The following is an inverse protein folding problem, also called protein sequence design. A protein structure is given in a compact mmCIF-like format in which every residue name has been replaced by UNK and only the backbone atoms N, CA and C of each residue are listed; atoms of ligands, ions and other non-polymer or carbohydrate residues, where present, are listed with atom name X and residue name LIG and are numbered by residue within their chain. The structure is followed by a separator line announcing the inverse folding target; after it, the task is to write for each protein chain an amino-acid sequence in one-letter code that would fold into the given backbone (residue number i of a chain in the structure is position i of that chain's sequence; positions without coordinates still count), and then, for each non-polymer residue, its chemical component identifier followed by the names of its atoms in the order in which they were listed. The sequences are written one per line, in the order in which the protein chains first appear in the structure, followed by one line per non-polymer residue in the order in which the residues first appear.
data_IF_892748439185
#
_entry.id   IF_892748439185
#
_cell.length_a   1.000
_cell.length_b   1.000
_cell.length_c   1.000
_cell.angle_alpha   90.00
_cell.angle_beta   90.00
_cell.angle_gamma   90.00
#
_symmetry.space_group_name_H-M   'P 1'
#
loop_
_entity.id
_entity.type
_entity.pdbx_description
1 polymer ?
#
# COMPACT_ATOMS: atom_id res chain seq x y z
N UNK A 1 -25.71 42.48 11.11
CA UNK A 1 -24.22 42.54 12.05
C UNK A 1 -23.87 40.92 12.63
N UNK A 2 -23.45 40.34 12.21
CA UNK A 2 -22.90 39.10 12.43
C UNK A 2 -21.44 38.39 12.32
N UNK A 3 -20.56 37.90 13.54
CA UNK A 3 -19.35 38.26 13.30
C UNK A 3 -18.59 37.02 12.93
N UNK A 4 -17.79 36.96 12.16
CA UNK A 4 -17.26 35.80 11.77
C UNK A 4 -16.01 35.20 12.26
N UNK A 5 -16.18 34.67 13.01
CA UNK A 5 -14.37 33.82 14.00
C UNK A 5 -13.98 32.66 12.93
N UNK A 6 -12.58 33.77 12.60
CA UNK A 6 -11.77 32.35 12.23
C UNK A 6 -11.27 31.97 13.52
N UNK A 7 -10.98 30.44 13.09
CA UNK A 7 -9.98 29.89 14.10
C UNK A 7 -9.16 29.92 13.70
N UNK A 8 -7.91 30.65 13.57
CA UNK A 8 -6.39 30.04 13.28
C UNK A 8 -6.00 29.33 14.34
N UNK A 9 -5.26 28.26 13.84
CA UNK A 9 -4.79 27.47 15.50
C UNK A 9 -3.51 27.85 14.77
N UNK A 10 -2.46 28.20 15.69
CA UNK A 10 -1.76 28.73 15.48
C UNK A 10 -0.29 27.47 15.96
N UNK A 11 0.50 27.11 14.68
CA UNK A 11 1.84 26.29 14.79
C UNK A 11 2.35 25.60 16.49
N UNK A 12 2.43 26.71 17.04
CA UNK A 12 2.47 26.72 18.66
C UNK A 12 1.95 25.51 19.83
N UNK A 13 1.16 25.48 19.71
CA UNK A 13 0.28 25.16 20.83
C UNK A 13 0.54 23.41 20.30
N UNK A 14 1.40 22.64 19.44
CA UNK A 14 1.37 21.64 19.15
C UNK A 14 2.12 20.92 19.83
N UNK A 15 3.12 22.26 20.37
CA UNK A 15 4.92 21.89 20.78
C UNK A 15 4.90 21.94 22.01
N UNK A 16 3.55 22.39 22.82
CA UNK A 16 3.52 22.80 24.38
C UNK A 16 2.66 21.47 25.22
N UNK A 17 1.91 20.59 24.84
CA UNK A 17 1.44 19.64 24.88
C UNK A 17 2.29 18.28 25.22
N UNK A 18 3.46 17.98 25.13
CA UNK A 18 4.49 17.08 25.37
C UNK A 18 5.51 17.90 26.72
N UNK A 19 5.25 18.60 27.59
CA UNK A 19 6.01 19.05 28.54
C UNK A 19 5.52 19.55 29.73
N UNK A 20 4.21 19.20 30.48
CA UNK A 20 3.78 18.88 31.62
C UNK A 20 3.03 18.07 32.48
N UNK A 21 3.93 17.44 32.89
CA UNK A 21 3.53 15.81 33.95
C UNK A 21 4.97 15.34 34.53
N UNK A 22 5.19 16.81 35.68
CA UNK A 22 6.04 16.33 36.95
C UNK A 22 6.78 17.41 37.53
N UNK A 23 6.06 17.97 38.80
CA UNK A 23 6.51 18.51 39.71
C UNK A 23 5.66 18.20 40.93
N UNK A 24 5.94 17.13 41.84
CA UNK A 24 5.68 16.76 42.70
C UNK A 24 7.09 15.91 43.62
N UNK A 25 7.39 17.20 44.36
CA UNK A 25 8.73 17.12 45.36
C UNK A 25 8.31 16.27 46.56
N UNK A 26 8.77 14.98 46.85
CA UNK A 26 8.73 14.66 48.25
C UNK A 26 9.78 13.95 48.30
N UNK A 27 10.56 14.28 49.46
CA UNK A 27 11.64 13.51 49.78
C UNK A 27 11.67 12.22 50.07
N UNK A 28 12.23 11.35 49.90
CA UNK A 28 12.46 9.83 50.22
C UNK A 28 12.91 8.86 49.07
N UNK A 29 14.40 8.71 48.64
CA UNK A 29 14.93 7.80 48.53
C UNK A 29 15.48 7.38 46.99
N UNK A 30 16.92 7.75 46.97
CA UNK A 30 17.31 7.75 45.42
C UNK A 30 17.56 6.24 45.65
N UNK A 31 16.28 6.18 44.85
CA UNK A 31 16.09 4.85 43.38
C UNK A 31 16.37 5.36 42.33
N UNK A 32 17.96 5.11 41.36
CA UNK A 32 17.66 5.69 40.10
C UNK A 32 16.94 4.66 39.17
N UNK A 33 15.52 5.04 38.87
CA UNK A 33 14.74 5.08 38.21
C UNK A 33 15.56 5.01 36.63
N UNK A 34 15.96 4.35 36.45
CA UNK A 34 16.90 3.98 34.60
C UNK A 34 15.56 3.95 33.62
N UNK A 35 15.27 5.02 33.20
CA UNK A 35 14.50 5.00 32.17
C UNK A 35 14.94 4.68 31.16
N UNK A 36 14.34 2.94 30.70
CA UNK A 36 15.26 2.39 29.84
C UNK A 36 14.49 3.15 28.54
N UNK A 37 15.42 3.51 27.20
CA UNK A 37 15.10 4.40 26.48
C UNK A 37 13.62 3.34 25.63
N UNK A 38 12.79 3.92 25.12
CA UNK A 38 11.25 3.73 24.85
C UNK A 38 11.99 3.24 23.64
N UNK A 39 12.47 1.76 23.17
CA UNK A 39 12.60 1.15 21.85
C UNK A 39 11.43 0.68 21.46
N UNK A 40 10.73 1.73 21.62
CA UNK A 40 9.77 1.43 19.99
C UNK A 40 10.43 1.86 18.67
N UNK A 41 10.03 0.30 17.82
CA UNK A 41 10.67 0.44 16.39
C UNK A 41 9.82 1.03 15.58
N UNK A 42 10.17 1.73 14.46
CA UNK A 42 8.79 2.00 13.79
C UNK A 42 9.20 2.18 12.22
N UNK A 43 7.91 1.46 11.92
CA UNK A 43 7.73 1.23 10.25
C UNK A 43 7.62 1.78 9.31
N UNK A 44 7.53 2.16 8.43
CA UNK A 44 6.49 3.36 7.54
C UNK A 44 6.49 2.48 6.24
N UNK A 45 5.09 2.54 6.16
CA UNK A 45 4.34 1.75 4.98
C UNK A 45 4.09 2.99 3.99
N UNK A 46 4.88 2.86 2.90
CA UNK A 46 4.63 3.85 1.58
C UNK A 46 3.63 2.94 0.51
N UNK A 47 2.85 3.68 -0.34
CA UNK A 47 2.22 2.86 -1.49
C UNK A 47 1.06 3.64 -2.47
N UNK A 48 1.26 3.46 -3.70
CA UNK A 48 0.48 4.02 -4.54
C UNK A 48 -0.63 2.58 -4.89
N UNK A 49 -1.27 3.38 -5.83
CA UNK A 49 -2.06 2.19 -6.75
C UNK A 49 -2.85 2.99 -7.86
N UNK A 50 -2.99 2.43 -8.69
CA UNK A 50 -3.64 2.70 -10.43
C UNK A 50 -2.69 4.12 -11.15
N UNK A 51 -1.59 3.84 -10.94
CA UNK A 51 -0.75 5.14 -11.17
C UNK A 51 -0.92 4.96 -13.07
N UNK A 52 -1.77 4.42 -13.81
CA UNK A 52 -1.75 4.34 -15.35
C UNK A 52 -0.60 4.84 -16.11
N UNK A 53 0.33 5.09 -16.14
CA UNK A 53 0.94 5.49 -17.19
C UNK A 53 1.41 7.21 -16.46
N UNK A 54 0.92 7.42 -15.60
CA UNK A 54 1.03 9.14 -15.36
C UNK A 54 2.55 9.78 -14.70
N UNK A 55 3.42 9.56 -15.79
CA UNK A 55 5.21 10.11 -15.65
C UNK A 55 4.77 11.89 -14.87
N UNK A 56 4.44 12.37 -16.09
CA UNK A 56 4.27 13.93 -15.92
C UNK A 56 2.97 14.02 -14.90
N UNK A 57 3.07 15.27 -14.11
CA UNK A 57 1.69 15.69 -13.52
C UNK A 57 0.53 15.97 -14.50
N UNK A 58 -0.55 16.12 -13.70
CA UNK A 58 -1.97 15.80 -14.70
C UNK A 58 -2.10 17.60 -15.20
N UNK A 59 -2.60 17.86 -16.46
CA UNK A 59 -2.53 19.03 -16.95
C UNK A 59 -3.21 19.84 -16.14
N UNK A 60 -2.29 21.47 -16.50
CA UNK A 60 -3.41 22.51 -15.84
C UNK A 60 -4.49 22.99 -16.07
N UNK A 61 -4.83 22.27 -17.06
CA UNK A 61 -6.73 22.78 -17.28
C UNK A 61 -7.37 21.50 -17.17
N UNK A 62 -6.78 20.54 -16.10
CA UNK A 62 -7.52 18.92 -15.63
C UNK A 62 -8.60 19.78 -15.10
N UNK A 63 -9.85 19.02 -14.97
CA UNK A 63 -11.40 19.81 -14.38
C UNK A 63 -11.24 19.87 -13.05
N UNK A 64 -10.61 18.31 -12.60
CA UNK A 64 -10.77 17.69 -11.19
C UNK A 64 -9.57 17.90 -10.48
N UNK A 65 -8.58 17.93 -11.04
CA UNK A 65 -6.80 17.69 -10.35
C UNK A 65 -6.02 18.36 -11.23
N UNK A 66 -5.93 19.89 -11.42
CA UNK A 66 -5.40 20.56 -12.02
C UNK A 66 -3.80 20.39 -11.46
N UNK A 67 -2.57 19.89 -12.50
CA UNK A 67 -1.35 19.98 -12.04
C UNK A 67 -0.85 19.25 -10.85
N UNK A 68 -1.69 18.21 -10.56
CA UNK A 68 -1.47 17.77 -9.52
C UNK A 68 -1.05 16.02 -9.76
N UNK A 69 0.03 15.62 -8.92
CA UNK A 69 0.76 14.29 -9.17
C UNK A 69 2.15 14.29 -9.87
N UNK A 70 2.61 13.24 -10.45
CA UNK A 70 3.87 13.25 -11.60
C UNK A 70 4.67 12.77 -10.67
N UNK A 71 5.54 11.93 -11.39
CA UNK A 71 6.52 11.08 -10.70
C UNK A 71 7.82 11.51 -10.42
N UNK A 72 8.33 12.93 -10.67
CA UNK A 72 9.50 13.63 -10.01
C UNK A 72 8.93 14.35 -8.70
N UNK A 73 7.74 14.64 -8.35
CA UNK A 73 7.28 15.25 -6.99
C UNK A 73 7.55 13.62 -5.96
N UNK A 74 6.69 12.74 -6.69
CA UNK A 74 6.56 12.07 -6.30
C UNK A 74 7.94 11.35 -5.16
N UNK A 75 9.21 11.40 -6.05
CA UNK A 75 10.32 11.23 -6.34
C UNK A 75 10.98 11.75 -4.74
N UNK A 76 10.78 13.02 -4.83
CA UNK A 76 10.93 13.85 -3.47
C UNK A 76 10.57 13.94 -2.21
N UNK A 77 9.58 13.25 -2.30
CA UNK A 77 8.47 13.28 -1.16
C UNK A 77 8.87 11.93 -0.45
N UNK A 78 9.16 10.50 -0.99
CA UNK A 78 9.74 9.25 -1.11
C UNK A 78 10.94 9.47 -0.12
N UNK A 79 11.59 10.32 -0.88
CA UNK A 79 12.78 10.45 -0.47
C UNK A 79 13.32 11.31 0.88
N UNK A 80 12.61 12.44 1.09
CA UNK A 80 12.71 12.98 2.02
C UNK A 80 11.73 11.83 3.29
N UNK A 81 10.61 11.40 2.97
CA UNK A 81 10.23 10.49 4.06
C UNK A 81 11.25 9.43 4.55
N UNK A 82 11.96 8.50 3.37
CA UNK A 82 12.68 7.74 4.14
C UNK A 82 14.13 8.40 4.40
N UNK A 83 14.28 9.63 4.75
CA UNK A 83 15.13 10.08 5.38
C UNK A 83 15.03 10.51 6.96
N UNK A 84 13.24 11.06 7.11
CA UNK A 84 12.91 11.38 7.98
C UNK A 84 13.18 9.55 9.23
N UNK A 85 12.34 8.75 8.10
CA UNK A 85 12.40 6.60 8.63
C UNK A 85 13.56 6.23 7.66
N UNK A 86 14.76 5.36 7.67
CA UNK A 86 15.22 4.63 7.16
C UNK A 86 14.27 3.56 7.16
N UNK A 87 13.52 2.78 8.43
CA UNK A 87 13.09 1.61 7.81
C UNK A 87 11.37 2.22 7.34
N UNK A 88 11.42 2.31 6.00
CA UNK A 88 10.28 2.65 4.88
C UNK A 88 10.54 1.65 3.74
N UNK A 89 9.26 0.61 3.92
CA UNK A 89 9.16 0.00 2.75
C UNK A 89 8.21 0.63 1.17
N UNK A 90 7.96 0.55 0.25
CA UNK A 90 7.36 1.05 -0.78
C UNK A 90 6.65 0.10 -1.57
N UNK A 91 5.48 0.39 -1.89
CA UNK A 91 4.45 -0.97 -2.64
C UNK A 91 3.14 -0.10 -3.90
N UNK A 92 2.71 -0.56 -4.32
CA UNK A 92 1.83 -0.58 -5.12
C UNK A 92 0.91 -1.47 -5.83
N UNK A 93 -0.08 -1.41 -5.99
CA UNK A 93 -1.22 -2.03 -5.69
C UNK A 93 -1.69 -2.51 -6.81
N UNK A 94 -0.92 -2.27 -7.87
CA UNK A 94 -1.22 -2.35 -9.84
C UNK A 94 -2.16 -1.70 -10.36
N UNK A 95 -2.85 -2.10 -11.66
CA UNK A 95 -2.66 -0.74 -12.49
C UNK A 95 -1.69 -0.08 -12.60
N UNK A 96 -0.35 0.00 -12.97
CA UNK A 96 0.78 0.23 -13.37
C UNK A 96 0.24 0.73 -14.98
N UNK A 97 -0.08 0.46 -15.93
CA UNK A 97 0.31 0.07 -17.04
C UNK A 97 -1.01 1.00 -17.49
N UNK A 98 -1.31 1.47 -18.72
CA UNK A 98 -2.12 2.13 -19.66
C UNK A 98 -2.83 3.52 -18.97
N UNK A 99 -3.13 4.10 -19.83
CA UNK A 99 -3.92 5.86 -19.46
C UNK A 99 -3.15 6.76 -20.23
N UNK A 100 -1.64 6.70 -20.71
CA UNK A 100 -1.42 7.33 -21.17
C UNK A 100 -0.46 7.59 -22.80
N UNK A 101 -0.21 8.45 -23.12
CA UNK A 101 0.75 8.01 -24.50
C UNK A 101 2.22 7.68 -24.01
N UNK A 102 2.75 7.45 -22.90
CA UNK A 102 3.76 6.94 -22.67
C UNK A 102 3.63 5.45 -22.64
N UNK A 103 2.47 4.50 -21.70
CA UNK A 103 2.39 3.14 -22.06
C UNK A 103 2.31 2.98 -23.85
N UNK A 104 1.66 3.45 -24.24
CA UNK A 104 1.64 3.22 -26.02
C UNK A 104 2.93 2.96 -27.00
N UNK A 105 3.67 4.24 -26.08
CA UNK A 105 5.16 4.40 -27.29
C UNK A 105 6.14 3.43 -26.37
N UNK A 106 6.01 3.19 -25.26
CA UNK A 106 7.27 2.34 -24.32
C UNK A 106 6.84 0.98 -23.27
N UNK A 107 5.71 0.65 -23.86
CA UNK A 107 5.20 -0.75 -23.43
C UNK A 107 5.11 -1.64 -22.07
N UNK A 108 5.40 -0.09 -21.21
CA UNK A 108 5.39 -0.31 -19.86
C UNK A 108 6.96 -0.11 -19.39
N UNK A 109 7.75 -0.59 -20.43
CA UNK A 109 9.53 0.26 -19.58
C UNK A 109 9.83 1.42 -19.06
N UNK A 110 8.95 2.03 -19.67
CA UNK A 110 9.49 3.58 -18.79
C UNK A 110 8.74 3.43 -17.26
N UNK A 111 7.29 3.25 -17.05
CA UNK A 111 6.95 2.89 -15.49
C UNK A 111 8.00 1.99 -14.40
N UNK A 112 8.37 0.66 -15.26
CA UNK A 112 9.11 0.35 -14.20
C UNK A 112 10.31 0.96 -14.28
N UNK A 113 10.84 1.37 -15.02
CA UNK A 113 12.44 2.04 -15.02
C UNK A 113 11.68 3.45 -14.28
N UNK A 114 10.82 3.86 -13.85
CA UNK A 114 10.70 4.99 -13.23
C UNK A 114 10.56 3.91 -11.42
N UNK A 115 9.48 2.87 -11.48
CA UNK A 115 9.12 2.75 -10.05
C UNK A 115 10.82 2.54 -9.44
N UNK A 116 11.52 1.43 -10.06
CA UNK A 116 13.01 1.13 -10.32
C UNK A 116 13.27 1.97 -9.66
N UNK A 117 13.79 3.31 -10.13
CA UNK A 117 14.57 4.47 -9.65
C UNK A 117 13.60 4.88 -8.16
N UNK A 118 12.30 5.07 -8.26
CA UNK A 118 11.81 5.30 -6.54
C UNK A 118 12.29 4.18 -5.99
N UNK A 119 13.17 3.13 -6.44
CA UNK A 119 12.77 2.15 -5.18
C UNK A 119 11.46 1.56 -4.90
N UNK A 120 11.02 1.10 -5.08
CA UNK A 120 9.61 0.37 -4.85
C UNK A 120 10.22 -1.39 -4.71
N UNK A 121 9.72 -2.00 -3.20
CA UNK A 121 9.79 -3.16 -3.07
C UNK A 121 9.27 -4.16 -3.38
N UNK A 122 7.72 -3.76 -3.91
CA UNK A 122 7.15 -5.01 -4.30
C UNK A 122 5.71 -3.87 -4.98
N UNK A 123 5.18 -4.64 -6.00
CA UNK A 123 3.82 -4.17 -6.63
C UNK A 123 2.93 -5.45 -6.87
N UNK A 124 1.78 -5.46 -6.82
CA UNK A 124 0.60 -6.44 -7.03
C UNK A 124 0.39 -6.25 -8.45
N UNK A 125 -0.44 -7.13 -9.26
CA UNK A 125 -0.82 -6.99 -10.75
C UNK A 125 -2.64 -6.58 -11.18
N UNK A 126 -2.27 -5.83 -12.03
CA UNK A 126 -3.65 -5.12 -11.84
C UNK A 126 -4.29 -5.65 -13.52
N UNK A 127 -5.57 -5.24 -13.51
CA UNK A 127 -6.17 -6.16 -14.99
C UNK A 127 -5.42 -5.33 -16.05
N UNK A 128 -5.27 -3.74 -15.70
CA UNK A 128 -4.33 -3.08 -17.35
C UNK A 128 -2.92 -3.28 -17.12
N UNK A 129 -2.52 -4.30 -16.51
CA UNK A 129 -1.06 -4.15 -16.42
C UNK A 129 -1.27 -5.94 -17.34
N UNK A 130 -2.18 -6.17 -17.81
CA UNK A 130 -2.08 -7.68 -19.31
C UNK A 130 -2.79 -6.58 -20.19
N UNK A 131 -2.61 -5.42 -20.60
CA UNK A 131 -3.11 -4.95 -22.00
C UNK A 131 -2.35 -5.05 -23.32
N UNK A 132 -1.35 -5.06 -22.65
CA UNK A 132 -0.11 -5.71 -23.70
C UNK A 132 0.00 -7.32 -23.68
N UNK A 133 -1.12 -7.83 -23.04
CA UNK A 133 -0.57 -9.28 -22.83
C UNK A 133 0.33 -9.65 -21.96
N UNK A 134 0.30 -11.45 -22.00
CA UNK A 134 1.45 -11.37 -20.93
C UNK A 134 3.13 -11.61 -21.99
N UNK A 135 2.72 -11.63 -22.82
CA UNK A 135 4.31 -11.21 -23.31
C UNK A 135 4.80 -9.85 -23.38
N UNK A 136 3.78 -9.33 -23.37
CA UNK A 136 3.93 -7.24 -23.21
C UNK A 136 4.43 -7.14 -22.15
N UNK A 137 4.25 -7.51 -21.17
CA UNK A 137 4.41 -7.52 -19.72
C UNK A 137 5.37 -8.35 -19.18
N UNK A 138 5.85 -9.59 -19.98
CA UNK A 138 7.18 -10.49 -19.42
C UNK A 138 8.18 -9.51 -19.95
N UNK A 139 8.25 -9.08 -21.31
CA UNK A 139 9.00 -8.04 -21.78
C UNK A 139 9.65 -6.88 -20.99
N UNK A 140 8.62 -6.35 -20.18
CA UNK A 140 9.33 -5.27 -18.96
C UNK A 140 9.73 -5.71 -17.83
N UNK A 141 10.02 -7.17 -17.50
CA UNK A 141 10.17 -7.43 -16.08
C UNK A 141 11.75 -7.53 -15.70
N UNK A 142 12.49 -7.21 -17.19
CA UNK A 142 14.14 -7.01 -16.35
C UNK A 142 14.50 -5.74 -16.49
N UNK A 143 13.55 -4.61 -16.60
CA UNK A 143 13.27 -3.52 -15.94
C UNK A 143 12.85 -2.90 -14.81
N UNK A 144 12.12 -3.74 -13.86
CA UNK A 144 11.74 -4.18 -12.68
C UNK A 144 12.79 -4.43 -11.86
N UNK A 145 13.28 -3.68 -10.83
CA UNK A 145 14.33 -3.81 -9.89
C UNK A 145 13.04 -4.62 -8.37
N UNK A 146 12.06 -4.65 -8.51
CA UNK A 146 10.77 -5.29 -7.40
C UNK A 146 10.36 -6.34 -7.98
N UNK A 147 10.01 -6.71 -6.63
CA UNK A 147 9.16 -8.46 -7.16
C UNK A 147 7.92 -7.67 -7.31
N UNK A 148 6.79 -8.72 -8.41
CA UNK A 148 5.44 -8.75 -8.77
C UNK A 148 5.19 -10.33 -7.69
N UNK A 149 4.42 -9.27 -6.83
CA UNK A 149 3.70 -10.97 -6.17
C UNK A 149 1.76 -10.63 -6.26
N UNK A 150 1.78 -11.84 -6.28
CA UNK A 150 0.18 -12.14 -6.72
C UNK A 150 0.02 -13.89 -6.38
N UNK A 151 -0.85 -13.85 -5.47
CA UNK A 151 -1.34 -15.29 -5.00
C UNK A 151 -2.50 -16.11 -5.65
N UNK A 152 -3.22 -14.75 -6.33
CA UNK A 152 -4.71 -15.95 -6.78
C UNK A 152 -4.49 -15.60 -8.11
N UNK A 153 -3.23 -15.85 -8.79
CA UNK A 153 -3.45 -15.76 -9.87
C UNK A 153 -2.10 -16.94 -10.28
N UNK A 154 -2.91 -18.40 -10.54
CA UNK A 154 -1.96 -19.81 -10.74
C UNK A 154 -1.65 -19.10 -12.32
N UNK A 155 -0.26 -18.67 -12.41
CA UNK A 155 0.37 -18.39 -13.90
C UNK A 155 1.44 -19.24 -14.45
N UNK A 156 1.16 -20.66 -13.59
CA UNK A 156 2.38 -22.00 -14.12
C UNK A 156 2.18 -22.48 -15.44
N UNK A 157 0.88 -22.29 -16.16
CA UNK A 157 1.15 -22.52 -17.70
C UNK A 157 1.17 -20.94 -18.77
N UNK A 158 2.20 -20.37 -17.74
CA UNK A 158 1.94 -18.76 -19.12
C UNK A 158 3.68 -18.86 -18.47
N UNK A 159 4.08 -17.94 -19.38
CA UNK A 159 5.71 -17.47 -19.40
C UNK A 159 5.64 -16.57 -18.35
N UNK A 160 4.91 -16.46 -17.69
CA UNK A 160 5.13 -15.57 -16.12
C UNK A 160 5.32 -15.92 -15.35
N UNK A 161 5.20 -18.03 -15.40
CA UNK A 161 6.19 -18.82 -14.65
C UNK A 161 7.29 -18.77 -14.39
N UNK A 162 7.48 -18.88 -12.81
CA UNK A 162 8.69 -18.27 -11.65
C UNK A 162 9.01 -17.01 -11.94
N UNK A 163 8.24 -16.12 -12.77
CA UNK A 163 8.64 -14.41 -13.00
C UNK A 163 7.84 -13.70 -11.39
N UNK A 164 6.69 -14.21 -10.69
CA UNK A 164 6.22 -13.76 -9.83
C UNK A 164 6.47 -14.41 -8.47
N UNK A 165 5.88 -13.72 -7.54
CA UNK A 165 5.90 -14.92 -5.98
C UNK A 165 4.85 -14.67 -5.48
N UNK A 166 4.26 -15.63 -4.88
CA UNK A 166 2.98 -15.75 -4.25
C UNK A 166 3.13 -15.16 -2.74
N UNK A 167 3.89 -14.50 -2.32
CA UNK A 167 4.38 -13.72 -1.18
C UNK A 167 5.80 -13.36 -1.19
N UNK A 168 6.01 -12.76 -0.45
CA UNK A 168 7.51 -12.30 0.06
C UNK A 168 7.37 -11.84 1.56
N UNK A 169 8.27 -11.96 2.34
CA UNK A 169 9.02 -11.73 3.90
C UNK A 169 9.68 -10.40 3.36
N UNK A 170 9.53 -9.88 4.35
CA UNK A 170 11.27 -8.46 4.86
C UNK A 170 11.55 -8.18 6.12
N UNK A 171 12.43 -8.01 6.52
CA UNK A 171 12.77 -7.70 7.55
C UNK A 171 13.33 -6.56 8.26
N UNK A 172 13.04 -5.67 8.40
CA UNK A 172 13.08 -4.22 9.07
C UNK A 172 13.25 -4.01 10.71
N UNK A 173 14.23 -3.83 10.93
CA UNK A 173 14.21 -3.24 12.44
C UNK A 173 13.82 -4.45 13.53
N UNK A 174 14.45 -6.01 12.53
CA UNK A 174 14.19 -6.95 13.56
C UNK A 174 12.50 -7.30 13.46
N UNK A 175 11.35 -6.30 12.86
CA UNK A 175 9.92 -6.63 12.34
C UNK A 175 9.71 -7.45 11.68
N UNK A 176 9.51 -9.08 11.46
CA UNK A 176 8.86 -10.09 9.85
C UNK A 176 7.55 -9.30 9.48
N UNK A 177 8.09 -8.67 7.95
CA UNK A 177 6.49 -8.25 7.47
C UNK A 177 6.58 -8.98 6.20
N UNK A 178 5.46 -9.88 6.48
CA UNK A 178 4.67 -10.86 5.47
C UNK A 178 3.93 -9.65 4.33
N UNK A 179 4.29 -10.08 2.92
CA UNK A 179 3.12 -9.10 2.01
C UNK A 179 3.21 -10.15 0.86
N UNK A 180 1.41 -10.18 0.44
CA UNK A 180 1.02 -11.16 -0.31
C UNK A 180 0.23 -10.55 -1.43
N UNK A 181 -0.14 -10.78 -2.68
CA UNK A 181 -1.05 -10.16 -2.93
C UNK A 181 -2.10 -10.53 -4.31
N UNK A 182 -3.52 -9.89 -3.97
CA UNK A 182 -4.58 -10.63 -4.64
C UNK A 182 -4.88 -9.56 -5.88
N UNK A 183 -5.23 -10.09 -7.05
CA UNK A 183 -5.74 -9.15 -8.23
C UNK A 183 -7.60 -9.63 -8.53
N UNK A 184 -7.86 -9.06 -9.21
CA UNK A 184 -9.42 -9.01 -9.91
C UNK A 184 -9.60 -10.07 -10.81
N UNK A 185 -10.21 -10.80 -10.90
CA UNK A 185 -11.38 -11.94 -11.90
C UNK A 185 -10.70 -10.78 -13.23
N UNK A 186 -10.01 -11.92 -14.38
CA UNK A 186 -9.64 -10.98 -15.58
C UNK A 186 -10.43 -11.24 -16.13
N UNK A 187 -11.66 -12.54 -16.50
CA UNK A 187 -12.48 -13.06 -17.51
C UNK A 187 -13.77 -11.59 -17.53
N UNK A 188 -14.01 -11.04 -18.45
CA UNK A 188 -14.90 -9.75 -18.84
C UNK A 188 -13.98 -8.48 -18.82
N UNK A 189 -12.72 -8.22 -18.01
CA UNK A 189 -12.20 -6.84 -18.17
C UNK A 189 -10.98 -6.72 -18.72
N UNK A 190 -10.35 -8.04 -19.07
CA UNK A 190 -9.25 -8.41 -20.11
C UNK A 190 -9.72 -9.20 -20.89
N UNK A 191 -9.04 -9.07 -22.21
CA UNK A 191 -9.19 -10.23 -23.33
C UNK A 191 -8.54 -11.39 -23.20
N UNK A 192 -9.12 -13.04 -23.22
CA UNK A 192 -8.35 -14.10 -23.42
C UNK A 192 -7.19 -14.17 -23.68
N UNK A 193 -6.98 -13.62 -24.71
CA UNK A 193 -5.87 -13.74 -25.94
C UNK A 193 -4.39 -12.93 -24.72
N UNK A 194 -4.95 -11.97 -23.81
CA UNK A 194 -4.09 -11.23 -23.11
C UNK A 194 -3.87 -11.80 -21.73
N UNK A 195 -4.43 -12.53 -20.87
CA UNK A 195 -3.87 -13.27 -20.03
C UNK A 195 -3.53 -14.63 -20.09
N UNK A 196 -4.26 -15.21 -21.32
CA UNK A 196 -3.86 -16.62 -21.93
C UNK A 196 -4.18 -17.72 -20.46
N UNK A 197 -3.24 -18.54 -20.33
CA UNK A 197 -3.77 -20.16 -19.44
C UNK A 197 -3.47 -19.07 -18.07
N UNK A 198 -3.47 -18.16 -17.64
CA UNK A 198 -3.67 -17.50 -16.41
C UNK A 198 -5.46 -18.02 -15.49
N UNK A 199 -5.05 -18.41 -14.55
CA UNK A 199 -6.27 -19.04 -13.53
C UNK A 199 -6.28 -18.39 -12.56
N UNK A 200 -7.43 -17.67 -12.45
CA UNK A 200 -7.57 -16.75 -11.66
C UNK A 200 -8.31 -17.72 -10.24
N UNK A 201 -8.09 -18.14 -9.10
CA UNK A 201 -8.54 -18.43 -8.18
C UNK A 201 -9.34 -17.51 -6.79
N UNK A 202 -10.19 -18.02 -6.01
CA UNK A 202 -10.89 -17.12 -5.22
C UNK A 202 -9.96 -16.47 -4.41
N UNK A 203 -10.49 -14.98 -4.35
CA UNK A 203 -8.94 -14.21 -3.45
C UNK A 203 -9.52 -13.96 -2.03
N UNK A 204 -10.37 -14.53 -1.75
CA UNK A 204 -11.19 -14.86 -0.10
C UNK A 204 -10.20 -16.15 0.29
N UNK A 205 -10.23 -17.25 -0.37
CA UNK A 205 -9.82 -18.59 0.03
C UNK A 205 -8.09 -18.50 -0.09
N UNK A 206 -7.38 -17.73 -0.97
CA UNK A 206 -6.26 -17.16 -1.10
C UNK A 206 -5.99 -16.10 -0.26
N UNK A 207 -6.47 -14.96 0.53
CA UNK A 207 -6.49 -14.38 1.48
C UNK A 207 -6.11 -15.25 2.69
N UNK A 208 -7.29 -15.93 2.78
CA UNK A 208 -7.32 -16.66 4.53
C UNK A 208 -5.80 -17.83 4.49
N UNK A 209 -5.76 -18.47 3.20
CA UNK A 209 -4.63 -19.33 3.11
C UNK A 209 -2.99 -18.38 3.58
N UNK A 210 -2.73 -17.18 2.73
CA UNK A 210 -1.84 -16.52 3.01
C UNK A 210 -1.61 -16.28 4.04
N UNK A 211 -2.59 -15.16 5.01
CA UNK A 211 -2.28 -14.89 5.81
C UNK A 211 -2.42 -15.95 7.48
N UNK A 212 -2.62 -17.19 7.18
CA UNK A 212 -2.06 -18.63 7.92
C UNK A 212 -1.11 -18.70 7.93
N UNK A 213 -0.59 -18.92 6.53
CA UNK A 213 0.98 -19.26 6.36
C UNK A 213 1.61 -18.34 7.10
N UNK A 214 1.69 -16.86 6.67
CA UNK A 214 2.94 -16.11 7.00
C UNK A 214 2.42 -15.95 8.76
N UNK A 215 1.26 -15.78 9.20
CA UNK A 215 1.26 -15.60 10.88
C UNK A 215 1.94 -16.92 11.48
N UNK A 216 1.32 -18.22 10.88
CA UNK A 216 1.54 -19.59 12.11
C UNK A 216 3.17 -20.45 11.53
N UNK A 217 3.08 -19.91 10.28
CA UNK A 217 4.54 -20.79 9.77
C UNK A 217 5.79 -19.73 9.86
N UNK A 218 5.65 -18.70 8.91
CA UNK A 218 6.45 -17.84 8.83
C UNK A 218 6.59 -17.11 9.85
N UNK A 219 6.03 -17.13 11.03
CA UNK A 219 5.95 -15.83 12.16
C UNK A 219 5.95 -14.39 11.77
N UNK A 220 4.99 -13.64 10.80
CA UNK A 220 5.28 -12.59 10.89
C UNK A 220 4.78 -11.92 12.02
N UNK A 221 5.03 -10.56 12.31
CA UNK A 221 4.64 -9.57 12.86
C UNK A 221 3.57 -8.78 12.27
N UNK A 222 3.78 -8.40 10.82
CA UNK A 222 3.15 -7.54 10.60
C UNK A 222 2.79 -8.67 9.40
N UNK A 223 1.36 -7.95 8.62
CA UNK A 223 0.69 -8.86 7.25
C UNK A 223 0.72 -7.95 6.49
N UNK A 224 0.47 -7.73 5.18
CA UNK A 224 -0.06 -6.97 4.40
C UNK A 224 -0.29 -7.67 2.76
N UNK A 225 -1.56 -6.73 2.42
CA UNK A 225 -2.40 -7.62 1.29
C UNK A 225 -1.98 -6.36 0.27
N UNK A 226 -1.11 -6.52 -0.85
CA UNK A 226 -1.06 -6.07 -1.86
C UNK A 226 -2.72 -6.48 -2.77
N UNK A 227 -4.15 -5.38 -3.01
CA UNK A 227 -5.21 -5.69 -3.18
C UNK A 227 -5.24 -5.03 -4.67
N UNK A 228 -5.52 -5.48 -5.95
CA UNK A 228 -6.36 -4.97 -6.57
C UNK A 228 -7.85 -5.32 -7.29
N UNK A 229 -8.76 -5.67 -6.53
CA UNK A 229 -9.97 -6.56 -6.40
C UNK A 229 -11.06 -5.37 -6.31
N UNK A 230 -10.55 -4.21 -5.70
CA UNK A 230 -11.33 -3.04 -5.93
C UNK A 230 -11.98 -2.91 -3.96
N UNK A 231 -12.14 -1.33 -3.40
CA UNK A 231 -12.59 -0.85 -2.56
C UNK A 231 -13.81 -1.30 -2.03
N UNK A 232 -14.92 -1.11 -2.29
CA UNK A 232 -16.50 -1.51 -2.52
C UNK A 232 -16.92 -1.51 -4.05
N UNK A 233 -17.78 -2.37 -4.29
CA UNK A 233 -19.33 -2.39 -5.08
C UNK A 233 -20.69 -1.99 -4.78
N UNK A 234 -21.37 -0.95 -4.19
CA UNK A 234 -22.32 -0.44 -3.74
C UNK A 234 -23.36 -0.84 -4.60
N UNK A 235 -23.14 -1.02 -5.57
CA UNK A 235 -24.29 -1.69 -6.98
C UNK A 235 -24.13 -3.01 -7.00
N UNK A 236 -22.80 -3.75 -7.10
CA UNK A 236 -23.24 -5.32 -6.61
C UNK A 236 -22.37 -5.46 -4.89
N UNK A 237 -23.21 -5.89 -4.53
CA UNK A 237 -23.26 -6.68 -2.60
C UNK A 237 -22.87 -7.92 -2.79
N UNK A 238 -22.45 -8.63 -3.70
CA UNK A 238 -21.93 -9.71 -4.22
C UNK A 238 -20.61 -10.17 -4.13
N UNK A 239 -20.29 -9.11 -5.40
CA UNK A 239 -18.81 -8.99 -6.04
C UNK A 239 -17.87 -8.68 -4.24
N UNK A 240 -16.83 -9.42 -4.80
CA UNK A 240 -15.42 -9.62 -3.53
C UNK A 240 -15.28 -8.34 -3.83
N UNK A 241 -14.26 -7.69 -2.42
CA UNK A 241 -13.96 -6.42 -2.84
C UNK A 241 -13.04 -6.30 -1.29
N UNK A 242 -12.22 -5.42 -1.27
CA UNK A 242 -11.13 -5.10 0.06
C UNK A 242 -11.50 -5.82 1.34
N UNK A 243 -12.86 -4.83 1.57
CA UNK A 243 -13.84 -4.53 3.01
C UNK A 243 -14.50 -6.07 3.24
N UNK A 244 -15.04 -6.76 2.33
CA UNK A 244 -15.10 -8.13 2.52
C UNK A 244 -13.96 -9.37 2.79
N UNK A 245 -12.81 -8.57 1.98
CA UNK A 245 -11.47 -9.59 2.47
C UNK A 245 -11.21 -9.37 3.63
N UNK A 246 -11.02 -8.13 4.47
CA UNK A 246 -10.78 -7.72 5.43
C UNK A 246 -11.62 -8.21 6.64
N UNK A 247 -13.01 -8.13 6.11
CA UNK A 247 -14.07 -8.90 7.21
C UNK A 247 -13.97 -10.74 7.74
N UNK A 248 -13.61 -10.86 6.54
CA UNK A 248 -13.39 -12.64 6.38
C UNK A 248 -12.00 -12.78 6.43
N UNK A 249 -11.41 -12.25 6.66
CA UNK A 249 -9.77 -12.89 7.50
C UNK A 249 -9.41 -12.48 8.66
N UNK A 250 -8.43 -13.03 9.44
CA UNK A 250 -8.19 -13.16 10.90
C UNK A 250 -6.98 -12.55 11.52
N UNK A 251 -6.18 -12.38 10.16
CA UNK A 251 -4.74 -12.02 10.68
C UNK A 251 -4.02 -10.48 9.98
N UNK A 252 -4.64 -10.14 8.80
CA UNK A 252 -4.41 -9.33 7.88
C UNK A 252 -3.99 -7.65 8.50
N UNK A 253 -3.31 -7.43 8.62
CA UNK A 253 -3.40 -5.98 9.40
C UNK A 253 -3.26 -4.84 8.87
N UNK A 254 -3.41 -4.87 7.28
CA UNK A 254 -3.23 -3.97 6.17
C UNK A 254 -3.45 -4.72 4.84
N UNK A 255 -4.53 -4.00 4.29
CA UNK A 255 -4.97 -3.89 2.81
C UNK A 255 -4.29 -2.84 2.16
N UNK A 256 -3.79 -3.02 0.95
CA UNK A 256 -3.50 -1.51 0.19
C UNK A 256 -4.50 -2.19 -1.35
N UNK A 257 -5.56 -1.24 -1.40
CA UNK A 257 -6.36 -1.67 -2.36
C UNK A 257 -5.89 -0.80 -3.45
N UNK A 258 -6.85 -1.03 -4.86
CA UNK A 258 -6.81 -0.70 -5.84
C UNK A 258 -8.06 -0.88 -6.92
N UNK A 259 -7.83 -0.77 -8.19
CA UNK A 259 -9.33 -0.63 -9.21
C UNK A 259 -10.17 0.10 -9.18
N UNK A 260 -10.91 0.45 -7.85
CA UNK A 260 -11.84 1.45 -7.78
C UNK A 260 -11.67 2.91 -7.59
N UNK A 261 -10.26 3.19 -7.89
CA UNK A 261 -9.66 4.69 -8.16
C UNK A 261 -10.15 5.47 -6.86
N UNK A 262 -10.43 4.85 -5.97
CA UNK A 262 -11.13 5.39 -4.35
C UNK A 262 -10.19 6.37 -3.56
N UNK A 263 -10.45 7.53 -3.50
CA UNK A 263 -10.11 8.41 -2.56
C UNK A 263 -10.43 8.52 -1.35
N UNK A 264 -9.14 7.89 -0.27
CA UNK A 264 -9.51 7.72 1.14
C UNK A 264 -8.38 8.41 1.76
N UNK A 265 -8.99 9.57 2.90
CA UNK A 265 -8.33 10.33 3.50
C UNK A 265 -7.34 9.60 4.57
N UNK A 266 -8.21 8.77 4.67
CA UNK A 266 -7.30 7.51 6.47
C UNK A 266 -8.10 6.40 5.63
N UNK A 267 -7.21 5.01 6.50
CA UNK A 267 -7.61 4.09 6.12
C UNK A 267 -9.14 3.66 6.76
N UNK A 268 -10.13 2.96 6.18
CA UNK A 268 -11.16 2.04 7.00
C UNK A 268 -10.86 1.30 8.03
N UNK A 269 -11.54 0.94 8.88
CA UNK A 269 -10.86 0.40 10.03
C UNK A 269 -12.02 -0.92 9.80
N UNK A 270 -11.97 -2.10 9.78
CA UNK A 270 -12.91 -2.88 9.04
C UNK A 270 -12.47 -3.95 10.64
N UNK A 271 -13.79 -4.40 11.33
CA UNK A 271 -13.58 -5.56 12.54
C UNK A 271 -12.82 -7.18 11.51
N UNK A 272 -12.16 -7.69 11.61
CA UNK A 272 -11.94 -8.96 11.05
C UNK A 272 -12.20 -10.34 11.89
N UNK A 273 -12.44 -11.42 11.71
CA UNK A 273 -12.95 -12.99 12.00
C UNK A 273 -12.90 -12.84 13.50
N UNK A 274 -11.27 -12.42 14.08
CA UNK A 274 -10.55 -12.35 15.09
C UNK A 274 -10.96 -11.23 15.89
N UNK A 275 -12.22 -10.50 15.50
CA UNK A 275 -12.72 -8.95 16.12
C UNK A 275 -10.80 -8.36 16.34
N UNK A 276 -10.11 -8.38 15.95
CA UNK A 276 -9.08 -7.53 15.33
C UNK A 276 -9.52 -6.51 14.53
N UNK A 277 -8.42 -5.40 14.76
CA UNK A 277 -9.00 -4.06 13.17
C UNK A 277 -7.55 -4.67 12.54
N UNK A 278 -8.35 -4.64 11.05
CA UNK A 278 -7.86 -4.61 9.84
C UNK A 278 -8.06 -3.44 8.76
N UNK A 279 -6.80 -2.63 8.27
CA UNK A 279 -6.93 -1.47 7.79
C UNK A 279 -6.82 -1.45 6.59
N UNK A 280 -7.82 -0.91 5.86
CA UNK A 280 -8.06 -0.71 4.65
C UNK A 280 -8.01 0.42 3.72
N UNK A 281 -7.05 0.67 2.94
CA UNK A 281 -6.58 1.91 1.93
C UNK A 281 -6.55 1.60 0.43
N UNK A 282 -6.84 2.77 0.21
CA UNK A 282 -6.76 3.47 -1.30
C UNK A 282 -6.54 4.54 -1.28
N UNK A 283 -5.69 5.40 -2.73
CA UNK A 283 -5.06 6.33 -2.48
C UNK A 283 -5.64 7.15 -3.90
N UNK A 284 -6.43 6.47 -4.40
CA UNK A 284 -7.08 7.46 -5.68
C UNK A 284 -6.60 6.43 -7.14
N UNK A 285 -5.97 7.32 -7.84
CA UNK A 285 -5.57 7.12 -9.17
C UNK A 285 -4.13 7.72 -9.77
N UNK A 286 -3.57 7.35 -10.40
CA UNK A 286 -2.95 8.40 -11.44
C UNK A 286 -1.07 9.14 -10.67
N UNK A 287 -1.17 8.59 -9.37
CA UNK A 287 -0.33 8.84 -8.91
C UNK A 287 -0.51 10.40 -8.14
N UNK A 288 -1.69 10.89 -7.99
CA UNK A 288 -1.87 12.33 -7.15
C UNK A 288 -1.95 12.16 -6.07
N UNK A 289 -1.99 10.98 -5.22
CA UNK A 289 -1.65 11.04 -3.91
C UNK A 289 -0.78 9.58 -3.16
N UNK A 290 0.27 9.91 -2.67
CA UNK A 290 1.33 8.91 -1.49
C UNK A 290 0.47 8.34 -0.73
N UNK A 291 -0.27 7.20 -0.01
CA UNK A 291 -0.17 6.99 1.08
C UNK A 291 0.79 6.71 1.75
N UNK A 292 0.57 7.10 3.35
CA UNK A 292 1.96 6.48 4.58
C UNK A 292 0.79 6.05 5.36
N UNK A 293 1.63 4.94 6.12
CA UNK A 293 1.19 4.36 7.01
C UNK A 293 2.33 4.08 8.21
N UNK A 294 1.94 4.56 9.38
CA UNK A 294 3.42 4.40 10.45
C UNK A 294 2.98 3.48 11.29
N UNK A 295 3.78 2.49 11.65
CA UNK A 295 3.38 1.25 12.25
C UNK A 295 4.44 1.27 13.70
N UNK A 296 3.96 1.29 14.93
CA UNK A 296 5.07 1.29 15.83
C UNK A 296 4.66 0.22 16.87
N UNK A 297 6.03 -0.53 17.04
CA UNK A 297 6.43 -1.79 17.74
C UNK A 297 6.80 -1.69 18.81
N UNK A 298 6.64 -2.45 20.30
CA UNK A 298 6.94 -2.66 21.33
C UNK A 298 7.48 -3.90 21.53
N UNK A 299 8.66 -4.36 21.82
CA UNK A 299 8.96 -5.80 22.31
C UNK A 299 8.79 -6.86 20.64
N UNK A 300 8.68 -6.30 19.62
CA UNK A 300 7.94 -7.03 18.21
C UNK A 300 5.73 -7.37 18.49
N UNK A 301 5.60 -6.52 19.09
CA UNK A 301 3.84 -6.68 19.45
C UNK A 301 3.63 -5.11 18.63
N UNK A 302 2.43 -4.64 17.76
CA UNK A 302 2.18 -4.12 17.22
C UNK A 302 1.21 -2.55 18.20
N UNK A 303 1.76 -1.48 19.11
CA UNK A 303 1.24 -0.98 20.11
C UNK A 303 0.21 0.36 19.28
N UNK A 304 1.05 0.78 18.24
CA UNK A 304 -0.03 1.99 17.57
C UNK A 304 0.29 1.85 15.57
N UNK A 305 -0.90 2.71 15.08
CA UNK A 305 -0.61 3.26 14.12
C UNK A 305 -0.79 4.40 13.59
N UNK A 306 -0.33 5.04 12.65
CA UNK A 306 -1.14 6.40 12.00
C UNK A 306 -1.14 6.15 10.73
N UNK A 307 -1.33 7.40 9.99
CA UNK A 307 -1.92 7.22 8.40
C UNK A 307 -2.19 8.54 8.03
N UNK A 308 -1.93 8.97 6.65
CA UNK A 308 -2.60 10.02 5.94
C UNK A 308 -2.22 10.01 4.49
N UNK A 309 -2.93 10.23 3.69
CA UNK A 309 -3.14 10.07 2.09
C UNK A 309 -2.14 11.77 2.20
N UNK A 310 -1.13 11.74 1.37
CA UNK A 310 -0.20 12.77 0.99
C UNK A 310 -0.45 13.47 -0.46
N UNK A 311 -0.94 14.67 -0.60
CA UNK A 311 -1.26 15.02 -2.10
C UNK A 311 0.55 14.95 -2.59
N UNK A 312 0.86 14.79 -3.90
CA UNK A 312 2.46 14.82 -4.74
C UNK A 312 1.85 15.92 -5.59
#
# INVERSE_FOLDING_TARGET
MGANLRIIMERRTFIKNIGASSLLVGLGGLGSLSMKPNNAKHITILHTNDTHSHIDPLPLNDPINPNKGGAARRAQLIERIRKENPNTLLFDAGDIFQGTPYFNFYGGELEFKVMSMLRYDAATLGNHDFDNGLEGLYAQLPHAKFDFIISNYDVSNTILNGHTKPYKIYLVDGIKIGVFGIGIELEGLVTKQNYGETVYLDPIEIAQDMERKLRNEEKCDLIICLSHIGYDYKDNPKKVNDLKVAAQTSHIDLIIGGHTHTFLERPTLVTNRSGNTTLVNQVGCYGINLGRIDFYFEENTLVKNQSVSIEV
#
